data_IF_459510642723
#
_entry.id   IF_459510642723
#
_cell.length_a   1.000
_cell.length_b   1.000
_cell.length_c   1.000
_cell.angle_alpha   90.00
_cell.angle_beta   90.00
_cell.angle_gamma   90.00
#
_symmetry.space_group_name_H-M   'P 1'
#
loop_
_entity.id
_entity.type
_entity.pdbx_description
1 polymer ?
#
# COMPACT_ATOMS: atom_id res chain seq x y z
N UNK A 1 8.18 -29.88 -15.91
CA UNK A 1 8.15 -30.42 -14.35
C UNK A 1 8.66 -31.25 -14.02
N UNK A 2 9.09 -31.39 -13.03
CA UNK A 2 9.81 -32.69 -12.10
C UNK A 2 9.19 -33.70 -11.58
N UNK A 3 9.38 -35.28 -11.71
CA UNK A 3 8.28 -35.90 -11.14
C UNK A 3 8.39 -35.93 -9.59
N UNK A 4 9.10 -34.76 -8.83
CA UNK A 4 8.40 -34.59 -7.67
C UNK A 4 7.22 -33.58 -7.39
N UNK A 5 7.19 -32.96 -8.07
CA UNK A 5 6.22 -31.89 -8.22
C UNK A 5 4.65 -32.40 -9.20
N UNK A 6 5.21 -33.31 -10.02
CA UNK A 6 3.81 -33.97 -10.69
C UNK A 6 3.52 -34.91 -9.65
N UNK A 7 4.08 -35.62 -8.43
CA UNK A 7 3.82 -36.25 -7.42
C UNK A 7 2.87 -35.40 -6.41
N UNK A 8 3.17 -33.87 -5.81
CA UNK A 8 2.42 -33.10 -5.24
C UNK A 8 1.23 -32.64 -5.81
N UNK A 9 1.39 -32.13 -7.19
CA UNK A 9 0.33 -32.11 -7.83
C UNK A 9 -0.84 -33.29 -7.97
N UNK A 10 -0.44 -34.14 -8.58
CA UNK A 10 -1.41 -35.33 -8.60
C UNK A 10 -1.95 -35.61 -6.92
N UNK A 11 -1.05 -35.29 -5.97
CA UNK A 11 -1.77 -35.86 -4.43
C UNK A 11 -2.76 -34.73 -4.42
N UNK A 12 -2.72 -33.19 -5.03
CA UNK A 12 -3.82 -32.10 -4.62
C UNK A 12 -4.75 -32.44 -5.32
N UNK A 13 -4.77 -33.05 -6.54
CA UNK A 13 -5.60 -33.29 -7.52
C UNK A 13 -6.66 -34.12 -7.12
N UNK A 14 -6.25 -35.15 -6.18
CA UNK A 14 -6.88 -36.09 -5.72
C UNK A 14 -7.39 -36.25 -4.07
N UNK A 15 -6.75 -34.80 -3.73
CA UNK A 15 -7.67 -34.70 -2.48
C UNK A 15 -8.35 -33.41 -2.49
N UNK A 16 -9.57 -33.87 -3.13
CA UNK A 16 -10.65 -32.22 -3.05
C UNK A 16 -10.18 -31.05 -2.57
N UNK A 17 -10.49 -31.39 -0.95
CA UNK A 17 -10.72 -30.54 0.47
C UNK A 17 -9.24 -29.60 0.16
N UNK A 18 -8.33 -30.19 0.36
CA UNK A 18 -6.83 -29.48 0.28
C UNK A 18 -6.94 -28.64 -1.46
N UNK A 19 -7.60 -29.24 -2.30
CA UNK A 19 -7.75 -28.75 -3.67
C UNK A 19 -8.54 -27.37 -3.41
N UNK A 20 -10.02 -27.72 -3.06
CA UNK A 20 -10.78 -26.57 -2.70
C UNK A 20 -9.88 -24.91 -1.34
N UNK A 21 -9.22 -25.42 -0.78
CA UNK A 21 -8.90 -24.79 0.03
C UNK A 21 -7.62 -23.52 -0.84
N UNK A 22 -6.76 -24.70 -1.56
CA UNK A 22 -5.83 -23.55 -2.39
C UNK A 22 -6.68 -22.81 -3.44
N UNK A 23 -7.95 -23.07 -4.30
CA UNK A 23 -8.69 -22.41 -5.12
C UNK A 23 -9.28 -21.63 -4.59
N UNK A 24 -9.49 -21.32 -2.97
CA UNK A 24 -10.14 -20.09 -2.50
C UNK A 24 -9.90 -18.91 -1.47
N UNK A 25 -8.43 -19.31 -2.40
CA UNK A 25 -6.97 -18.07 -2.15
C UNK A 25 -7.38 -17.31 -3.54
N UNK A 26 -7.52 -18.01 -4.70
CA UNK A 26 -7.76 -17.15 -6.12
C UNK A 26 -8.91 -17.36 -7.08
N UNK A 27 -9.93 -16.44 -5.93
CA UNK A 27 -11.34 -16.19 -6.68
C UNK A 27 -11.39 -15.79 -7.82
N UNK A 28 -10.83 -14.99 -7.97
CA UNK A 28 -11.17 -14.38 -9.35
C UNK A 28 -10.01 -14.83 -10.32
N UNK A 29 -9.43 -16.12 -10.51
CA UNK A 29 -8.56 -16.94 -11.34
C UNK A 29 -10.21 -18.28 -11.99
N UNK A 30 -10.96 -18.18 -11.21
CA UNK A 30 -12.24 -19.07 -11.40
C UNK A 30 -13.42 -18.31 -11.83
N UNK A 31 -13.57 -17.50 -12.96
CA UNK A 31 -14.44 -16.70 -13.54
C UNK A 31 -15.52 -17.21 -14.44
N UNK A 32 -14.64 -19.08 -14.95
CA UNK A 32 -14.84 -19.94 -15.88
C UNK A 32 -16.01 -20.65 -15.24
N UNK A 33 -15.96 -20.90 -13.84
CA UNK A 33 -16.60 -21.59 -12.54
C UNK A 33 -17.50 -21.30 -11.79
N UNK A 34 -18.85 -20.41 -12.12
CA UNK A 34 -19.29 -19.71 -11.34
C UNK A 34 -20.15 -20.79 -10.03
N UNK A 35 -20.10 -21.90 -10.41
CA UNK A 35 -21.03 -23.10 -9.29
C UNK A 35 -19.52 -23.37 -8.53
N UNK A 36 -18.03 -23.28 -8.46
CA UNK A 36 -17.65 -23.52 -7.70
C UNK A 36 -16.84 -22.30 -7.13
N UNK A 37 -17.08 -21.13 -7.91
CA UNK A 37 -17.22 -19.84 -6.98
C UNK A 37 -18.43 -19.52 -5.68
N UNK A 38 -19.14 -19.77 -5.81
CA UNK A 38 -20.07 -19.63 -5.23
C UNK A 38 -20.26 -20.97 -4.06
N UNK A 39 -20.08 -22.18 -4.20
CA UNK A 39 -19.47 -23.02 -3.12
C UNK A 39 -18.52 -22.70 -2.44
N UNK A 40 -17.34 -21.96 -2.90
CA UNK A 40 -16.55 -21.61 -1.95
C UNK A 40 -16.51 -20.63 -1.36
N UNK A 41 -17.75 -19.01 -1.65
CA UNK A 41 -17.95 -18.29 -0.94
C UNK A 41 -19.23 -18.62 -0.18
N UNK A 42 -19.60 -19.99 0.13
CA UNK A 42 -20.90 -20.74 1.10
C UNK A 42 -20.10 -20.89 2.23
N UNK A 43 -18.56 -21.21 1.82
CA UNK A 43 -17.87 -22.17 2.56
C UNK A 43 -16.74 -21.19 3.33
N UNK A 44 -16.79 -19.89 3.28
CA UNK A 44 -15.53 -18.94 3.81
C UNK A 44 -16.12 -18.37 4.53
N UNK A 45 -15.18 -18.75 6.15
CA UNK A 45 -16.65 -18.60 7.48
C UNK A 45 -16.61 -16.72 7.66
N UNK A 46 -15.83 -16.35 6.92
CA UNK A 46 -15.97 -14.33 6.78
C UNK A 46 -17.45 -14.34 5.90
N UNK A 47 -18.01 -14.46 5.05
CA UNK A 47 -19.20 -14.71 3.86
C UNK A 47 -20.14 -15.33 4.56
N UNK A 48 -20.01 -16.52 5.30
CA UNK A 48 -20.82 -16.93 6.57
C UNK A 48 -21.42 -16.28 7.22
N UNK A 49 -20.67 -15.43 8.07
CA UNK A 49 -20.61 -14.20 9.26
C UNK A 49 -21.57 -13.03 8.42
N UNK A 50 -20.73 -12.20 7.67
CA UNK A 50 -21.46 -11.24 6.63
C UNK A 50 -22.57 -11.99 6.88
N UNK A 51 -23.41 -12.99 6.01
CA UNK A 51 -24.87 -13.08 5.78
C UNK A 51 -25.75 -13.20 7.14
N UNK A 52 -24.63 -13.88 8.16
CA UNK A 52 -25.81 -13.78 9.44
C UNK A 52 -25.60 -12.52 9.58
N UNK A 53 -24.79 -11.72 9.99
CA UNK A 53 -24.97 -10.34 10.58
C UNK A 53 -26.25 -9.59 9.52
N UNK A 54 -26.36 -9.55 8.51
CA UNK A 54 -27.20 -9.44 7.86
C UNK A 54 -28.57 -9.48 8.03
N UNK A 55 -28.98 -10.70 8.39
CA UNK A 55 -29.86 -11.78 8.83
C UNK A 55 -30.50 -10.99 10.26
N UNK A 56 -29.38 -10.87 11.24
CA UNK A 56 -29.39 -10.41 12.37
C UNK A 56 -29.92 -9.00 12.37
N UNK A 57 -29.45 -8.36 11.40
CA UNK A 57 -29.87 -7.13 11.56
C UNK A 57 -28.85 -6.11 12.00
N UNK A 58 -27.04 -6.62 12.51
CA UNK A 58 -26.26 -5.93 12.81
C UNK A 58 -25.77 -4.89 11.77
N UNK A 59 -26.27 -4.46 10.50
CA UNK A 59 -26.20 -3.59 9.38
C UNK A 59 -27.17 -4.19 8.54
N UNK A 60 -27.13 -3.26 7.65
CA UNK A 60 -27.44 -3.21 6.08
C UNK A 60 -26.88 -3.63 4.92
N UNK A 61 -27.26 -4.16 3.83
CA UNK A 61 -26.41 -4.36 2.73
C UNK A 61 -25.97 -2.84 2.21
N UNK A 62 -26.38 -1.78 2.12
CA UNK A 62 -26.28 -0.45 1.67
C UNK A 62 -25.05 0.13 2.74
N UNK A 63 -24.99 -0.06 4.31
CA UNK A 63 -24.51 0.38 5.22
C UNK A 63 -23.03 -0.49 4.90
N UNK A 64 -23.17 -1.81 4.39
CA UNK A 64 -21.44 -2.07 4.41
C UNK A 64 -21.10 -1.80 3.08
N UNK A 65 -22.32 -1.23 2.15
CA UNK A 65 -21.34 -1.12 0.64
C UNK A 65 -20.71 0.55 1.12
N UNK A 66 -21.41 1.41 1.54
CA UNK A 66 -21.02 2.40 1.61
C UNK A 66 -19.46 2.64 2.72
N UNK A 67 -19.38 1.65 3.61
CA UNK A 67 -18.24 1.43 4.09
C UNK A 67 -16.58 0.94 3.52
N UNK A 68 -17.14 0.32 2.32
CA UNK A 68 -16.50 0.06 1.08
C UNK A 68 -16.21 1.10 0.83
N UNK A 69 -17.51 1.56 0.23
CA UNK A 69 -17.30 3.11 -0.98
C UNK A 69 -16.15 4.01 0.09
N UNK A 70 -15.95 4.34 1.27
CA UNK A 70 -15.28 5.47 1.56
C UNK A 70 -14.16 4.39 2.01
N UNK A 71 -14.13 3.65 1.82
CA UNK A 71 -12.27 2.57 1.86
C UNK A 71 -11.42 3.02 0.55
N UNK A 72 -12.51 2.96 -0.42
CA UNK A 72 -12.18 3.16 -1.50
C UNK A 72 -11.46 4.46 -1.85
N UNK A 73 -12.17 5.74 -1.49
CA UNK A 73 -12.40 7.24 -1.41
C UNK A 73 -10.88 6.93 -0.62
N UNK A 74 -10.94 6.76 0.02
CA UNK A 74 -9.41 7.04 0.83
C UNK A 74 -8.22 6.30 0.15
N UNK A 75 -8.15 5.35 -0.35
CA UNK A 75 -7.12 4.31 -1.27
C UNK A 75 -6.91 5.13 -2.52
N UNK A 76 -8.08 6.10 -3.11
CA UNK A 76 -7.98 7.07 -4.25
C UNK A 76 -7.29 8.29 -3.62
N UNK A 77 -7.41 8.81 -2.50
CA UNK A 77 -6.76 9.62 -2.10
C UNK A 77 -4.84 9.59 -1.79
N UNK A 78 -5.10 8.00 -0.86
CA UNK A 78 -3.50 7.63 -1.36
C UNK A 78 -2.85 7.85 -2.62
N UNK A 79 -3.45 7.51 -3.38
CA UNK A 79 -2.76 7.33 -4.76
C UNK A 79 -2.75 8.75 -5.24
N UNK A 80 -3.09 10.03 -5.41
CA UNK A 80 -3.17 10.94 -5.49
C UNK A 80 -1.86 11.89 -6.11
N UNK A 81 -0.91 11.47 -4.63
CA UNK A 81 0.89 12.08 -4.80
C UNK A 81 1.16 11.19 -6.53
N UNK A 82 0.96 10.28 -6.87
CA UNK A 82 1.73 9.22 -7.34
C UNK A 82 0.77 9.53 -8.82
N UNK A 83 -0.01 10.50 -9.33
CA UNK A 83 -0.62 10.65 -10.44
C UNK A 83 -0.62 12.40 -10.81
N UNK A 84 -0.18 12.45 -12.02
CA UNK A 84 -0.58 13.62 -12.83
C UNK A 84 -1.50 14.30 -12.50
N UNK A 85 -2.39 15.56 -11.86
CA UNK A 85 -3.07 16.25 -11.53
C UNK A 85 -3.24 17.65 -12.99
N UNK A 86 -2.66 17.86 -13.34
CA UNK A 86 -2.48 19.35 -13.96
C UNK A 86 -3.03 19.74 -15.08
N UNK A 87 -3.96 18.38 -16.12
CA UNK A 87 -4.63 18.36 -16.40
C UNK A 87 -6.45 19.40 -15.94
N UNK A 88 -6.36 18.55 -14.80
CA UNK A 88 -7.50 18.75 -13.96
C UNK A 88 -7.87 19.91 -13.42
N UNK A 89 -5.96 20.04 -12.68
CA UNK A 89 -6.17 21.26 -12.10
C UNK A 89 -6.68 23.39 -12.83
N UNK A 90 -5.89 22.50 -14.19
CA UNK A 90 -5.95 23.63 -14.89
C UNK A 90 -7.35 24.02 -14.96
N UNK A 91 -8.27 22.64 -15.83
CA UNK A 91 -10.04 22.48 -16.01
C UNK A 91 -10.39 23.12 -14.94
N UNK A 92 -10.23 22.60 -13.56
CA UNK A 92 -10.99 23.48 -12.45
C UNK A 92 -10.82 24.98 -12.17
N UNK A 93 -9.88 25.27 -12.35
CA UNK A 93 -9.04 26.77 -11.93
C UNK A 93 -9.51 27.84 -13.32
N UNK A 94 -10.20 26.85 -14.23
CA UNK A 94 -10.71 27.47 -15.18
C UNK A 94 -12.32 28.03 -15.04
N UNK A 95 -12.50 26.98 -14.43
CA UNK A 95 -14.32 27.35 -13.76
C UNK A 95 -14.46 27.95 -12.46
N UNK A 96 -13.33 27.77 -11.79
CA UNK A 96 -13.40 28.51 -10.22
C UNK A 96 -12.47 29.67 -9.94
N UNK A 97 -11.26 29.54 -10.76
CA UNK A 97 -10.73 30.69 -10.39
C UNK A 97 -9.76 30.31 -9.23
N UNK A 98 -9.66 30.98 -7.98
CA UNK A 98 -8.86 30.56 -6.74
C UNK A 98 -10.07 30.70 -5.80
N UNK A 99 -11.63 29.80 -6.00
CA UNK A 99 -12.29 29.76 -4.93
C UNK A 99 -12.24 28.53 -4.59
N UNK A 100 -11.83 28.16 -3.90
CA UNK A 100 -11.75 26.75 -3.78
C UNK A 100 -13.04 25.90 -3.03
N UNK A 101 -13.77 26.97 -2.45
CA UNK A 101 -14.87 26.13 -2.18
C UNK A 101 -15.85 25.64 -2.73
N UNK A 102 -15.94 26.45 -4.14
CA UNK A 102 -16.64 25.94 -5.38
C UNK A 102 -16.61 24.70 -6.09
N UNK A 103 -15.14 24.32 -5.77
CA UNK A 103 -14.24 22.75 -6.01
C UNK A 103 -15.85 22.05 -5.57
N UNK A 104 -16.39 21.91 -4.91
CA UNK A 104 -17.30 20.84 -3.64
C UNK A 104 -18.49 21.18 -4.41
N UNK A 105 -18.68 21.90 -5.54
CA UNK A 105 -19.84 22.28 -5.91
C UNK A 105 -20.35 21.62 -7.44
N UNK A 106 -18.84 21.86 -8.06
CA UNK A 106 -18.76 21.28 -9.42
C UNK A 106 -19.65 19.99 -9.66
N UNK A 107 -20.08 20.04 -10.67
CA UNK A 107 -20.45 18.89 -11.75
C UNK A 107 -19.45 18.40 -12.31
N UNK A 108 -19.91 16.36 -12.42
CA UNK A 108 -19.63 15.89 -13.44
C UNK A 108 -19.49 16.52 -14.90
N UNK A 109 -20.69 17.25 -15.68
CA UNK A 109 -20.91 17.79 -16.88
C UNK A 109 -19.96 18.88 -16.40
N UNK A 110 -19.58 19.94 -16.04
CA UNK A 110 -18.74 21.13 -16.03
C UNK A 110 -17.04 20.69 -15.70
N UNK A 111 -16.99 19.50 -15.14
CA UNK A 111 -15.64 19.21 -15.41
C UNK A 111 -15.19 18.32 -16.45
N UNK A 112 -16.32 17.92 -17.03
CA UNK A 112 -16.27 16.81 -18.10
C UNK A 112 -15.58 15.23 -17.69
N UNK A 113 -16.76 14.55 -18.57
CA UNK A 113 -16.56 12.78 -18.62
C UNK A 113 -15.11 12.13 -18.88
N UNK A 114 -14.92 13.14 -19.93
CA UNK A 114 -13.71 12.76 -20.25
C UNK A 114 -11.91 12.90 -19.37
N UNK A 115 -11.57 13.66 -18.89
CA UNK A 115 -11.38 14.39 -17.59
C UNK A 115 -10.97 13.40 -16.39
N UNK A 116 -12.59 13.53 -16.43
CA UNK A 116 -12.56 12.20 -14.98
C UNK A 116 -12.27 10.47 -15.46
N UNK A 117 -12.69 10.00 -17.00
CA UNK A 117 -12.24 8.88 -17.35
C UNK A 117 -10.88 8.50 -17.23
N UNK A 118 -10.00 9.73 -17.53
CA UNK A 118 -8.53 9.60 -18.14
C UNK A 118 -7.73 9.90 -16.47
N UNK A 119 -8.96 10.60 -15.55
CA UNK A 119 -8.37 10.39 -13.86
C UNK A 119 -8.52 9.19 -13.21
N UNK A 120 -9.20 8.29 -13.51
CA UNK A 120 -9.82 6.54 -13.38
C UNK A 120 -8.57 5.71 -13.67
N UNK A 121 -8.52 6.22 -15.34
CA UNK A 121 -7.24 4.95 -15.46
C UNK A 121 -6.27 5.30 -15.39
N UNK A 122 -5.78 6.68 -14.61
CA UNK A 122 -4.38 6.82 -14.19
C UNK A 122 -4.08 6.41 -12.63
N UNK A 123 -5.49 6.08 -12.05
CA UNK A 123 -5.53 5.85 -10.62
C UNK A 123 -5.24 4.42 -10.66
N UNK A 124 -5.87 3.22 -12.26
CA UNK A 124 -5.27 1.96 -12.55
C UNK A 124 -3.94 1.79 -12.53
N UNK A 125 -3.46 2.70 -13.43
CA UNK A 125 -2.13 2.21 -13.86
C UNK A 125 -1.05 2.66 -11.67
N UNK A 126 -1.76 3.63 -11.50
CA UNK A 126 -0.96 3.81 -10.18
C UNK A 126 -0.75 2.36 -9.05
N UNK A 127 -2.36 1.67 -8.83
CA UNK A 127 -2.69 0.82 -8.43
C UNK A 127 -1.71 -0.55 -8.45
N UNK A 128 -1.53 -0.60 -9.67
CA UNK A 128 -0.27 -1.84 -9.93
C UNK A 128 1.29 -1.00 -9.99
N UNK A 129 1.94 0.06 -10.14
CA UNK A 129 3.06 0.56 -9.54
C UNK A 129 3.50 0.33 -7.92
N UNK A 130 2.17 0.74 -7.38
CA UNK A 130 2.17 0.35 -6.13
C UNK A 130 2.65 -0.82 -5.65
N UNK A 131 1.85 -1.93 -6.07
CA UNK A 131 1.40 -3.40 -6.04
C UNK A 131 2.70 -3.85 -6.18
N UNK A 132 3.94 -3.14 -7.32
CA UNK A 132 5.24 -3.82 -7.99
C UNK A 132 6.77 -3.36 -6.78
N UNK A 133 5.87 -2.09 -6.00
CA UNK A 133 7.01 -1.53 -5.35
C UNK A 133 7.36 -2.05 -4.18
N UNK A 134 8.53 -2.93 -4.16
CA UNK A 134 9.74 -3.56 -3.33
C UNK A 134 9.64 -2.09 -2.59
N UNK A 135 9.43 -1.70 -0.94
CA UNK A 135 9.45 -0.34 -0.76
C UNK A 135 11.27 0.41 -1.15
N UNK A 136 11.39 1.14 -1.29
CA UNK A 136 12.26 1.86 -2.20
C UNK A 136 12.57 2.70 -1.09
N UNK A 137 14.07 1.65 -0.16
CA UNK A 137 14.85 2.66 0.79
C UNK A 137 15.69 3.81 0.77
N UNK A 138 15.65 4.69 0.84
CA UNK A 138 16.63 6.10 0.85
C UNK A 138 18.15 5.29 0.89
N UNK A 139 18.39 4.50 1.37
CA UNK A 139 19.71 3.86 1.63
C UNK A 139 19.60 2.92 -0.12
N UNK A 140 19.03 2.11 -0.28
CA UNK A 140 19.07 1.76 -1.79
C UNK A 140 18.81 2.56 -3.17
N UNK A 141 18.51 4.30 -3.08
CA UNK A 141 18.26 4.95 -3.80
C UNK A 141 19.80 4.63 -5.43
N UNK A 142 19.16 4.66 -6.07
CA UNK A 142 20.37 4.79 -7.68
C UNK A 142 20.25 6.14 -8.32
N UNK A 143 19.69 7.03 -7.49
CA UNK A 143 19.60 8.19 -8.37
C UNK A 143 19.65 8.97 -7.14
N UNK A 144 20.53 10.38 -6.65
CA UNK A 144 21.20 11.25 -5.55
C UNK A 144 22.54 11.26 -4.91
N UNK A 145 21.85 11.51 -3.96
CA UNK A 145 23.30 11.47 -2.97
C UNK A 145 23.09 11.01 -1.95
N UNK A 146 23.35 9.40 -1.36
CA UNK A 146 23.06 8.79 -0.49
C UNK A 146 24.07 8.95 0.32
N UNK A 147 23.36 9.32 1.52
CA UNK A 147 24.37 9.57 2.38
C UNK A 147 24.60 8.22 3.31
N UNK A 148 25.85 7.78 2.92
CA UNK A 148 26.10 6.19 3.24
C UNK A 148 26.02 5.89 4.67
N UNK A 149 27.22 7.35 5.29
CA UNK A 149 27.99 7.02 6.42
C UNK A 149 26.24 7.40 7.49
N UNK A 150 25.65 7.69 6.97
CA UNK A 150 24.35 7.85 7.86
C UNK A 150 23.42 6.53 8.08
N UNK A 151 23.37 6.32 6.77
CA UNK A 151 22.59 5.14 6.37
C UNK A 151 23.03 4.03 7.19
N UNK A 152 24.36 3.24 7.03
CA UNK A 152 24.89 2.60 7.56
C UNK A 152 24.62 2.24 9.23
N UNK A 153 24.57 3.07 9.99
CA UNK A 153 24.37 3.83 11.26
C UNK A 153 23.03 3.70 11.60
N UNK A 154 21.78 4.10 10.79
CA UNK A 154 20.57 4.39 11.26
C UNK A 154 20.15 3.88 12.02
N UNK A 155 20.18 1.95 12.32
CA UNK A 155 19.92 2.09 14.23
C UNK A 155 20.31 2.46 14.72
N UNK A 156 21.25 3.33 15.24
CA UNK A 156 21.91 3.89 16.06
C UNK A 156 21.28 5.07 16.50
N UNK A 157 20.81 5.57 14.86
CA UNK A 157 20.09 6.94 14.85
C UNK A 157 18.44 6.48 15.42
N UNK A 158 17.75 5.24 14.68
CA UNK A 158 16.69 5.11 15.36
C UNK A 158 16.44 4.91 16.78
N UNK A 159 17.66 4.33 17.54
CA UNK A 159 17.50 4.33 19.07
C UNK A 159 17.41 5.59 19.46
N UNK A 160 17.98 6.69 19.41
CA UNK A 160 17.74 7.76 19.60
C UNK A 160 16.48 8.73 19.66
N UNK A 161 16.15 8.36 18.28
CA UNK A 161 14.40 8.98 17.57
C UNK A 161 13.42 8.54 18.20
N UNK A 162 13.54 6.87 18.81
CA UNK A 162 13.14 6.08 19.99
C UNK A 162 13.12 7.06 21.06
N UNK A 163 13.79 7.52 21.78
CA UNK A 163 14.24 8.07 23.31
C UNK A 163 13.95 9.67 23.25
N UNK A 164 13.29 10.32 22.01
CA UNK A 164 12.39 11.32 22.24
C UNK A 164 13.53 12.45 21.21
N UNK A 165 14.29 11.86 20.73
CA UNK A 165 15.05 13.09 19.67
C UNK A 165 13.91 12.81 17.71
N UNK A 166 12.52 12.78 18.10
CA UNK A 166 11.32 12.36 16.88
C UNK A 166 11.58 13.55 15.94
N UNK A 167 12.12 15.14 15.89
CA UNK A 167 12.32 16.03 15.17
C UNK A 167 13.36 15.61 14.13
N UNK A 168 13.28 16.21 13.10
CA UNK A 168 14.52 16.11 12.15
C UNK A 168 15.94 17.10 12.77
N UNK A 169 15.32 18.15 13.36
CA UNK A 169 16.76 18.75 13.96
C UNK A 169 16.81 18.37 15.30
N UNK A 170 16.54 17.70 16.07
CA UNK A 170 16.73 17.27 17.13
C UNK A 170 17.94 15.70 16.81
N UNK A 171 17.34 15.34 15.76
CA UNK A 171 18.03 13.90 15.46
C UNK A 171 19.29 14.17 14.59
N UNK A 172 19.38 14.96 13.87
CA UNK A 172 20.41 15.88 13.04
C UNK A 172 21.55 16.54 13.99
N UNK A 173 21.40 17.10 15.40
CA UNK A 173 21.98 17.60 16.26
C UNK A 173 22.48 16.25 17.00
N UNK A 174 21.95 15.40 17.32
CA UNK A 174 22.45 13.85 17.99
C UNK A 174 23.51 13.39 16.88
N UNK A 175 23.15 12.84 15.38
CA UNK A 175 23.95 12.54 14.73
C UNK A 175 25.41 13.35 14.47
N UNK A 176 25.31 14.64 14.49
CA UNK A 176 26.79 15.22 14.05
C UNK A 176 27.29 15.41 15.62
N UNK A 177 26.73 15.49 16.70
CA UNK A 177 27.19 15.10 17.69
C UNK A 177 28.13 13.60 17.82
N UNK A 178 27.48 12.30 17.51
CA UNK A 178 27.60 11.20 18.16
C UNK A 178 28.77 11.00 16.82
N UNK A 179 28.44 10.81 15.55
CA UNK A 179 28.59 9.99 14.11
C UNK A 179 29.26 11.22 13.53
N UNK A 180 29.62 12.36 13.36
CA UNK A 180 29.88 13.47 12.42
C UNK A 180 29.22 13.71 11.61
N UNK A 181 28.00 13.19 11.85
CA UNK A 181 27.03 13.31 10.02
C UNK A 181 25.50 14.16 10.32
N UNK A 182 25.23 14.60 8.91
CA UNK A 182 24.02 15.14 9.74
C UNK A 182 23.02 14.49 9.57
N UNK A 183 21.70 14.02 9.72
CA UNK A 183 20.35 12.96 9.51
C UNK A 183 19.67 13.40 8.05
N UNK A 184 19.64 12.79 7.24
CA UNK A 184 18.66 12.96 5.69
C UNK A 184 17.13 13.50 6.39
N UNK A 185 16.57 14.14 5.47
CA UNK A 185 15.33 14.75 5.75
C UNK A 185 14.07 13.68 5.47
N UNK A 186 14.57 12.69 4.97
CA UNK A 186 14.25 11.17 4.94
C UNK A 186 14.25 10.68 5.95
N UNK A 187 15.31 10.53 7.08
CA UNK A 187 15.52 9.80 7.96
C UNK A 187 13.92 9.40 9.24
N UNK A 188 13.42 10.72 10.06
CA UNK A 188 12.56 10.94 10.34
C UNK A 188 10.82 10.37 9.70
N UNK A 189 11.13 10.34 8.54
CA UNK A 189 9.79 9.88 7.50
C UNK A 189 9.97 8.34 7.56
N UNK A 190 10.98 8.32 7.47
CA UNK A 190 11.67 6.54 7.09
C UNK A 190 11.59 5.61 8.51
N UNK A 191 11.88 6.51 9.86
CA UNK A 191 11.53 5.80 11.19
C UNK A 191 10.07 5.39 11.13
N UNK A 192 9.55 6.43 10.91
CA UNK A 192 8.18 6.54 11.65
C UNK A 192 6.99 5.46 10.28
N UNK A 193 8.22 5.35 8.81
CA UNK A 193 7.10 4.38 8.44
C UNK A 193 7.68 2.63 8.11
N UNK A 194 8.88 2.32 8.82
CA UNK A 194 9.43 1.13 8.38
C UNK A 194 10.01 0.92 9.99
N UNK A 195 9.99 1.38 10.82
CA UNK A 195 10.45 1.33 11.98
C UNK A 195 12.04 1.14 12.19
N UNK A 196 12.28 0.39 13.18
CA UNK A 196 13.52 -0.01 13.35
C UNK A 196 14.51 -0.74 12.09
N UNK A 197 15.02 0.31 11.62
CA UNK A 197 16.42 -0.43 10.23
C UNK A 197 17.10 -1.58 10.80
N UNK A 198 17.66 -2.46 11.64
CA UNK A 198 17.11 -3.94 12.38
C UNK A 198 16.71 -4.89 11.78
N UNK A 199 15.50 -4.27 12.06
CA UNK A 199 13.85 -5.33 11.37
C UNK A 199 14.07 -5.27 9.68
N UNK A 200 14.44 -4.62 8.93
CA UNK A 200 15.01 -4.76 7.91
C UNK A 200 15.92 -5.81 6.96
N UNK A 201 15.75 -6.92 6.23
CA UNK A 201 16.74 -7.73 5.82
C UNK A 201 17.63 -7.12 4.84
N UNK A 202 17.32 -6.32 3.98
CA UNK A 202 17.91 -5.14 3.27
C UNK A 202 18.55 -4.59 3.53
N UNK A 203 18.35 -3.53 4.90
CA UNK A 203 19.44 -2.80 5.54
C UNK A 203 20.55 -3.69 6.16
N UNK A 204 19.99 -4.81 6.44
CA UNK A 204 21.05 -5.36 7.50
C UNK A 204 22.46 -6.01 6.40
N UNK A 205 22.05 -6.38 5.07
CA UNK A 205 22.87 -6.95 3.95
C UNK A 205 23.53 -5.15 3.43
N UNK A 206 22.96 -4.49 3.38
CA UNK A 206 23.51 -3.16 2.55
C UNK A 206 24.57 -2.66 4.03
N UNK A 207 24.41 -2.59 5.12
CA UNK A 207 24.68 -1.62 6.83
C UNK A 207 26.33 -3.18 7.14
N UNK A 208 25.96 -4.28 6.09
CA UNK A 208 26.82 -5.25 7.00
C UNK A 208 26.63 -5.47 8.41
N UNK A 209 25.33 -5.66 8.75
CA UNK A 209 25.04 -5.62 9.99
C UNK A 209 24.83 -7.27 10.40
N UNK A 210 25.46 -7.79 11.36
CA UNK A 210 25.70 -9.07 11.46
C UNK A 210 25.07 -9.16 13.39
N UNK A 211 24.16 -9.79 13.54
CA UNK A 211 23.59 -10.01 14.99
C UNK A 211 24.63 -10.96 16.10
N UNK A 212 25.55 -10.84 16.21
CA UNK A 212 26.83 -10.93 17.22
C UNK A 212 26.35 -10.27 18.53
#
# INVERSE_FOLDING_TARGET
MNESIKNELGKLLVNQEALLDVLAKSHSSLNDYPELQDYLARKNPNVVNYNRALREGQFTKQEFLDEIGERLNWLAYELQPHIDMDFLTERVASLVGGDIEKIKALTIEEIGADLLSKLVNLYGGALYSIQQSKPSYPFLATKGQVDHAFWKQSHLAYDAWSDGYQSHYKLTNYCQDKFDCKAPQSSVRFFRQFGDPRDIPEWREYAGFDDN
#
